data_IF_107760321329
#
_entry.id   IF_107760321329
#
_cell.length_a   1.000
_cell.length_b   1.000
_cell.length_c   1.000
_cell.angle_alpha   90.00
_cell.angle_beta   90.00
_cell.angle_gamma   90.00
#
_symmetry.space_group_name_H-M   'P 1'
#
loop_
_entity.id
_entity.type
_entity.pdbx_description
1 polymer ?
#
# COMPACT_ATOMS: atom_id res chain seq x y z
N UNK A 1 -11.64 3.66 -11.10
CA UNK A 1 -10.37 3.71 -11.41
C UNK A 1 -9.82 3.06 -12.67
N UNK A 2 -8.79 3.36 -12.92
CA UNK A 2 -7.76 3.03 -14.02
C UNK A 2 -7.20 1.75 -13.54
N UNK A 3 -7.72 0.25 -14.21
CA UNK A 3 -8.00 -0.51 -13.44
C UNK A 3 -6.16 -1.47 -13.46
N UNK A 4 -4.94 -0.76 -14.16
CA UNK A 4 -3.89 -0.72 -14.38
C UNK A 4 -3.04 -0.11 -13.09
N UNK A 5 -3.41 0.57 -12.62
CA UNK A 5 -3.04 1.35 -11.53
C UNK A 5 -3.46 0.17 -9.67
N UNK A 6 -4.65 -0.18 -10.36
CA UNK A 6 -5.03 -1.33 -8.96
C UNK A 6 -4.59 -2.36 -9.01
N UNK A 7 -3.95 -3.14 -10.01
CA UNK A 7 -2.97 -3.93 -10.47
C UNK A 7 -2.06 -4.08 -10.15
N UNK A 8 -1.04 -2.97 -10.24
CA UNK A 8 0.60 -2.88 -9.52
C UNK A 8 0.67 -2.38 -8.05
N UNK A 9 -0.43 -1.69 -7.79
CA UNK A 9 -0.51 -1.85 -6.23
C UNK A 9 -1.01 -3.18 -5.56
N UNK A 10 -1.74 -3.89 -6.21
CA UNK A 10 -2.37 -5.47 -5.70
C UNK A 10 -1.02 -6.41 -5.76
N UNK A 11 -0.26 -6.39 -6.88
CA UNK A 11 1.23 -7.45 -7.50
C UNK A 11 1.90 -7.06 -6.06
N UNK A 12 2.81 -6.10 -6.28
CA UNK A 12 3.38 -5.34 -4.98
C UNK A 12 2.70 -6.20 -4.00
N UNK A 13 1.41 -5.70 -3.41
CA UNK A 13 1.61 -6.02 -1.97
C UNK A 13 1.26 -7.56 -2.22
N UNK A 14 1.01 -8.63 -3.48
CA UNK A 14 0.86 -10.04 -2.88
C UNK A 14 2.78 -10.34 -3.04
N UNK A 15 3.60 -9.47 -3.74
CA UNK A 15 4.55 -10.18 -3.97
C UNK A 15 5.75 -10.52 -2.36
N UNK A 16 5.54 -9.29 -1.66
CA UNK A 16 5.94 -8.64 -0.23
C UNK A 16 5.01 -7.88 0.39
N UNK A 17 5.53 -7.68 1.86
CA UNK A 17 4.71 -6.44 2.72
C UNK A 17 5.64 -5.06 1.99
N UNK A 18 4.86 -4.82 0.65
CA UNK A 18 5.85 -3.53 0.36
C UNK A 18 5.65 -1.95 1.33
N UNK A 19 6.42 -1.30 1.05
CA UNK A 19 6.32 0.00 1.71
C UNK A 19 5.08 0.52 0.86
N UNK A 20 4.43 1.73 1.35
CA UNK A 20 3.89 2.89 0.84
C UNK A 20 4.65 3.35 -0.03
N UNK A 21 6.04 4.15 0.17
CA UNK A 21 7.27 4.72 -0.33
C UNK A 21 7.34 4.16 -1.37
N UNK A 22 7.49 2.41 -1.57
CA UNK A 22 8.24 1.68 -2.57
C UNK A 22 6.82 1.40 -3.73
N UNK A 23 5.89 1.56 -3.25
CA UNK A 23 4.83 1.47 -3.86
C UNK A 23 4.38 3.15 -4.91
N UNK A 24 5.43 4.21 -4.33
CA UNK A 24 5.73 5.35 -5.56
C UNK A 24 6.71 4.91 -6.29
N UNK A 25 7.75 4.28 -5.88
CA UNK A 25 8.33 3.72 -6.99
C UNK A 25 8.20 2.90 -8.07
N UNK A 26 7.04 2.26 -7.82
CA UNK A 26 6.89 1.74 -8.98
C UNK A 26 6.32 1.85 -9.85
N UNK A 27 6.10 3.77 -9.82
CA UNK A 27 5.40 4.53 -10.57
C UNK A 27 6.34 5.58 -10.98
N UNK A 28 7.68 5.59 -10.62
CA UNK A 28 8.92 6.62 -10.68
C UNK A 28 8.87 7.18 -12.13
N UNK A 29 8.66 6.53 -12.95
CA UNK A 29 8.57 6.38 -14.12
C UNK A 29 7.64 7.97 -15.30
N UNK A 30 6.20 7.82 -13.93
CA UNK A 30 5.02 8.57 -13.96
C UNK A 30 4.88 9.50 -13.20
N UNK A 31 5.65 10.74 -13.27
CA UNK A 31 5.81 12.15 -12.04
C UNK A 31 4.71 12.52 -11.69
N UNK A 32 3.54 12.33 -12.42
CA UNK A 32 2.53 12.81 -12.48
C UNK A 32 1.42 12.03 -11.14
N UNK A 33 2.01 10.72 -10.87
CA UNK A 33 1.90 9.90 -10.17
C UNK A 33 2.30 10.05 -7.97
N UNK A 34 1.00 11.04 -7.68
CA UNK A 34 2.03 11.40 -6.27
C UNK A 34 1.65 10.29 -5.66
N UNK A 35 1.81 10.80 -4.10
CA UNK A 35 0.79 10.13 -2.71
C UNK A 35 -0.65 10.55 -2.87
N UNK A 36 -0.79 11.66 -3.19
CA UNK A 36 -2.24 12.05 -3.52
C UNK A 36 -3.22 11.45 -4.05
N UNK A 37 -2.67 10.93 -5.52
CA UNK A 37 -3.26 10.43 -6.40
C UNK A 37 -3.64 8.89 -5.93
N UNK A 38 -2.19 8.80 -4.87
CA UNK A 38 -2.64 7.16 -4.92
C UNK A 38 -3.42 6.92 -3.43
N UNK A 39 -3.30 7.71 -2.61
CA UNK A 39 -4.21 7.44 -1.46
C UNK A 39 -5.47 6.83 -2.08
N UNK A 40 -6.25 7.62 -2.71
CA UNK A 40 -8.05 7.39 -3.08
C UNK A 40 -8.12 5.41 -3.36
N UNK A 41 -6.73 5.42 -4.20
CA UNK A 41 -6.42 4.19 -5.04
C UNK A 41 -6.19 2.95 -3.53
N UNK A 42 -5.29 3.10 -2.61
CA UNK A 42 -5.22 2.15 -1.57
C UNK A 42 -6.44 2.51 -0.12
N UNK A 43 -6.87 3.87 -0.48
CA UNK A 43 -7.97 3.55 0.48
C UNK A 43 -9.40 2.70 0.14
N UNK A 44 -9.71 2.45 -1.17
CA UNK A 44 -10.58 1.72 -2.05
C UNK A 44 -10.19 0.41 -1.75
N UNK A 45 -9.09 0.18 -2.22
CA UNK A 45 -8.36 -1.79 -2.18
C UNK A 45 -8.60 -1.57 -0.20
N UNK A 46 -8.16 -1.44 0.44
CA UNK A 46 -8.53 -1.24 1.64
C UNK A 46 -9.75 -1.51 2.17
N UNK A 47 -10.68 -0.40 1.73
CA UNK A 47 -11.92 -0.67 1.95
C UNK A 47 -12.83 -2.08 2.03
N UNK A 48 -12.33 -1.90 0.38
CA UNK A 48 -13.17 -3.23 -0.22
C UNK A 48 -12.00 -4.63 0.11
N UNK A 49 -10.93 -4.87 1.36
CA UNK A 49 -10.81 -5.61 2.34
C UNK A 49 -9.75 -6.12 1.39
N UNK A 50 -9.10 -5.78 0.11
CA UNK A 50 -8.07 -6.43 -0.96
C UNK A 50 -6.83 -6.30 -0.79
N UNK A 51 -6.49 -4.86 0.55
CA UNK A 51 -4.92 -4.90 0.96
C UNK A 51 -5.84 -4.73 2.41
N UNK A 52 -4.69 -5.05 3.41
CA UNK A 52 -4.26 -4.61 4.63
C UNK A 52 -2.78 -3.85 5.10
N UNK A 53 -2.80 -2.74 5.86
CA UNK A 53 -2.13 -1.60 6.20
C UNK A 53 -1.46 -2.18 7.53
N UNK A 54 -0.26 -2.21 7.57
CA UNK A 54 0.71 -2.86 8.97
C UNK A 54 1.32 -1.43 9.35
N UNK A 55 1.73 -1.39 10.35
CA UNK A 55 3.10 -0.45 11.13
C UNK A 55 3.79 -1.44 11.09
N UNK A 56 5.26 -1.04 10.88
CA UNK A 56 6.79 -1.85 11.00
C UNK A 56 7.51 -1.13 11.66
N UNK A 57 8.37 -1.80 12.36
CA UNK A 57 9.64 -1.04 13.08
C UNK A 57 10.47 -1.25 12.15
N UNK A 58 11.19 -0.20 10.87
CA UNK A 58 11.63 -0.62 10.28
C UNK A 58 13.37 -1.12 10.33
N UNK A 59 13.73 -2.26 9.42
CA UNK A 59 13.21 -2.86 8.39
C UNK A 59 13.00 -3.92 8.41
N UNK A 60 12.55 -4.61 9.66
CA UNK A 60 12.44 -6.18 9.91
C UNK A 60 11.50 -5.91 11.15
N UNK A 61 11.45 -5.28 11.86
CA UNK A 61 10.20 -4.93 12.74
C UNK A 61 9.01 -5.91 13.00
N UNK A 62 8.69 -6.08 14.11
CA UNK A 62 7.06 -6.74 14.44
C UNK A 62 6.06 -5.96 13.23
N UNK A 63 5.34 -7.03 12.62
CA UNK A 63 4.05 -5.83 12.06
C UNK A 63 2.96 -5.74 13.17
N UNK A 64 2.50 -4.66 12.95
CA UNK A 64 0.57 -4.72 13.94
C UNK A 64 -0.23 -4.27 12.56
N UNK A 65 -1.17 -4.68 12.64
CA UNK A 65 -2.23 -4.17 11.96
C UNK A 65 -2.60 -2.95 12.47
N UNK A 66 -2.83 -2.37 10.99
CA UNK A 66 -3.46 -0.64 10.70
C UNK A 66 -5.02 -1.15 10.78
N UNK A 67 -5.84 -0.77 12.70
CA UNK A 67 -7.54 -1.07 12.19
C UNK A 67 -8.08 -0.29 11.40
N UNK A 68 -9.25 -1.28 10.98
CA UNK A 68 -9.87 -0.27 9.76
C UNK A 68 -10.22 0.87 10.05
N UNK A 69 -10.81 1.33 11.44
CA UNK A 69 -11.29 3.00 11.43
C UNK A 69 -10.35 4.54 11.39
N UNK A 70 -8.77 3.63 11.59
CA UNK A 70 -7.13 3.87 11.68
C UNK A 70 -6.42 4.70 10.06
N UNK A 71 -6.94 3.73 9.00
CA UNK A 71 -6.68 3.78 7.46
C UNK A 71 -6.39 5.02 7.09
N UNK A 72 -7.46 6.01 6.95
CA UNK A 72 -7.53 7.02 6.43
C UNK A 72 -6.35 8.09 7.17
N UNK A 73 -6.50 8.16 8.03
CA UNK A 73 -5.43 9.30 8.96
C UNK A 73 -4.06 8.76 8.62
N UNK A 74 -3.77 6.91 8.64
CA UNK A 74 -2.24 6.56 8.31
C UNK A 74 -2.15 7.44 6.80
N UNK A 75 -2.98 7.37 5.76
CA UNK A 75 -2.83 7.34 4.39
C UNK A 75 -2.82 8.75 4.44
N UNK A 76 -3.10 9.90 5.20
CA UNK A 76 -3.29 11.12 4.81
C UNK A 76 -1.76 11.64 5.90
N UNK A 77 -1.37 11.13 6.57
CA UNK A 77 -0.17 11.37 7.20
C UNK A 77 1.05 11.04 6.29
N UNK A 78 1.89 12.58 5.40
CA UNK A 78 2.85 12.54 4.36
C UNK A 78 3.71 11.90 4.77
N UNK A 79 3.95 12.01 6.52
CA UNK A 79 5.79 11.10 6.51
C UNK A 79 5.25 9.53 6.66
N UNK A 80 4.17 8.67 6.17
CA UNK A 80 3.75 7.72 5.87
C UNK A 80 4.82 7.13 4.65
N UNK A 81 4.63 7.94 3.51
CA UNK A 81 4.70 7.61 2.39
C UNK A 81 6.25 8.34 1.66
N UNK A 82 7.44 8.84 2.81
CA UNK A 82 8.65 8.76 2.95
C UNK A 82 9.83 7.39 3.04
N UNK A 83 10.87 7.50 2.85
CA UNK A 83 11.73 6.48 3.75
C UNK A 83 11.75 6.39 4.81
N UNK A 84 11.75 5.56 5.58
CA UNK A 84 11.19 5.73 6.99
C UNK A 84 13.41 5.67 7.59
N UNK A 85 13.32 6.28 8.09
CA UNK A 85 14.90 5.93 8.63
C UNK A 85 15.24 4.42 9.66
N UNK A 86 16.65 3.97 10.25
CA UNK A 86 16.63 2.89 10.91
C UNK A 86 15.75 3.59 12.06
N UNK A 87 14.58 1.90 12.59
CA UNK A 87 14.23 1.96 13.73
C UNK A 87 12.82 2.90 13.72
N UNK A 88 12.48 3.53 12.85
CA UNK A 88 11.48 4.68 12.46
C UNK A 88 10.21 3.30 12.33
N UNK A 89 9.21 3.88 12.22
CA UNK A 89 8.00 3.37 12.12
C UNK A 89 7.73 3.81 10.69
N UNK A 90 7.12 2.66 9.66
CA UNK A 90 6.70 2.84 8.12
C UNK A 90 5.38 2.36 8.47
N UNK A 91 4.63 2.06 6.82
CA UNK A 91 3.44 2.10 7.00
C UNK A 91 3.82 0.92 5.68
N UNK A 92 3.28 -0.31 5.60
CA UNK A 92 3.44 -1.96 4.42
C UNK A 92 1.97 -2.01 4.47
N UNK A 93 1.77 -2.14 3.35
CA UNK A 93 0.67 -3.15 2.72
C UNK A 93 0.98 -4.54 2.24
N UNK A 94 -0.10 -4.85 2.70
CA UNK A 94 -0.11 -6.11 1.46
C UNK A 94 -1.32 -6.80 1.58
N UNK A 95 -1.56 -7.84 0.05
CA UNK A 95 -2.22 -8.38 -0.31
C UNK A 95 -3.43 -9.65 0.93
N UNK A 96 -4.31 -9.33 0.76
CA UNK A 96 -5.23 -10.23 1.45
C UNK A 96 -5.72 -11.77 0.42
N UNK A 97 -6.11 -12.92 1.16
CA UNK A 97 -6.59 -13.57 -0.18
C UNK A 97 -7.59 -13.22 -1.12
N UNK A 98 -8.32 -12.68 -0.68
CA UNK A 98 -9.22 -11.82 -1.52
C UNK A 98 -8.53 -10.69 -2.48
N UNK A 99 -7.83 -10.00 -1.99
CA UNK A 99 -7.03 -9.08 -3.01
C UNK A 99 -5.82 -9.74 -4.23
N UNK A 100 -5.80 -11.19 -3.58
CA UNK A 100 -4.75 -11.63 -4.63
C UNK A 100 -5.97 -12.80 -5.46
N UNK A 101 -6.95 -13.06 -5.47
CA UNK A 101 -7.53 -13.43 -5.91
C UNK A 101 -8.08 -12.56 -6.91
N UNK A 102 -8.74 -11.47 -6.85
CA UNK A 102 -8.93 -10.28 -7.41
C UNK A 102 -8.02 -9.95 -8.33
N UNK A 103 -6.70 -9.83 -8.04
CA UNK A 103 -5.56 -9.40 -8.99
C UNK A 103 -5.38 -10.66 -9.80
N UNK A 104 -5.58 -11.78 -9.67
CA UNK A 104 -6.03 -13.01 -10.77
C UNK A 104 -6.61 -12.68 -11.37
N UNK A 105 -7.97 -12.08 -11.46
CA UNK A 105 -8.72 -11.68 -12.43
C UNK A 105 -8.61 -10.69 -13.05
N UNK A 106 -7.65 -9.98 -12.66
CA UNK A 106 -6.90 -8.60 -13.65
C UNK A 106 -6.33 -9.24 -14.85
N UNK A 107 -5.98 -10.70 -14.69
CA UNK A 107 -4.84 -10.75 -16.01
C UNK A 107 -5.58 -11.78 -16.94
N UNK A 108 -6.94 -12.21 -16.39
CA UNK A 108 -7.60 -12.96 -17.39
C UNK A 108 -8.57 -12.04 -18.69
#
# INVERSE_FOLDING_TARGET
MNTGFEKTILFAAIEDYVGLWELLWEFADQPEITEEEMRPAIADLTQRGLIKLYFCREPYGELSAVEYEGYEDVLANLQNWVVPGVNQTGIRASATKQGEAYCRSLLE
#
